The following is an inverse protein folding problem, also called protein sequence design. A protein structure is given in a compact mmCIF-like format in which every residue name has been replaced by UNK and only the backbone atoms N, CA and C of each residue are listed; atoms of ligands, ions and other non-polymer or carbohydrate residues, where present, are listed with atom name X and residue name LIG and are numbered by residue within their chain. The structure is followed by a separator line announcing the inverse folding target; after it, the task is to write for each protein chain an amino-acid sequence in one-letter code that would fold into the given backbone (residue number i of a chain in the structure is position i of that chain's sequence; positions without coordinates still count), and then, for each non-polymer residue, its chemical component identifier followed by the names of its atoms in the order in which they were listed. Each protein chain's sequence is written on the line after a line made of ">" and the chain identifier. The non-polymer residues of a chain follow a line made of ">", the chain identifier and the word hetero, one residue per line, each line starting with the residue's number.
data_IF_578896511187
#
_entry.id   IF_578896511187
#
_cell.length_a   1.000
_cell.length_b   1.000
_cell.length_c   1.000
_cell.angle_alpha   90.00
_cell.angle_beta   90.00
_cell.angle_gamma   90.00
#
_symmetry.space_group_name_H-M   'P 1'
#
loop_
_entity.id
_entity.type
_entity.pdbx_description
1 polymer ?
#
# COMPACT_ATOMS: atom_id res chain seq x y z
N UNK A 1 -10.97 15.10 -22.97
CA UNK A 1 -11.44 13.52 -21.98
C UNK A 1 -11.82 14.52 -20.51
N UNK A 2 -10.31 15.02 -20.05
CA UNK A 2 -10.47 15.55 -19.32
C UNK A 2 -11.49 16.47 -18.41
N UNK A 3 -12.03 17.20 -19.01
CA UNK A 3 -13.04 18.71 -18.86
C UNK A 3 -14.43 17.83 -18.72
N UNK A 4 -14.46 16.78 -19.81
CA UNK A 4 -15.52 15.85 -19.82
C UNK A 4 -15.75 14.72 -18.57
N UNK A 5 -15.07 14.27 -18.12
CA UNK A 5 -15.07 13.75 -17.13
C UNK A 5 -14.99 14.51 -15.87
N UNK A 6 -14.95 15.22 -15.49
CA UNK A 6 -14.67 16.90 -14.54
C UNK A 6 -16.17 17.25 -14.46
N UNK A 7 -17.16 17.96 -15.72
CA UNK A 7 -18.36 18.07 -16.18
C UNK A 7 -19.20 17.27 -15.90
N UNK A 8 -19.25 15.43 -15.61
CA UNK A 8 -19.82 14.50 -15.09
C UNK A 8 -19.38 14.48 -14.01
N UNK A 9 -18.65 15.04 -12.73
CA UNK A 9 -18.15 14.48 -11.61
C UNK A 9 -17.97 13.15 -11.47
N UNK A 10 -17.50 12.91 -12.84
CA UNK A 10 -16.48 11.23 -12.83
C UNK A 10 -15.09 11.59 -12.63
N UNK A 11 -14.21 12.35 -11.99
CA UNK A 11 -13.13 12.80 -11.43
C UNK A 11 -13.09 13.74 -10.62
N UNK A 12 -12.15 13.23 -9.94
CA UNK A 12 -11.78 13.89 -8.68
C UNK A 12 -10.44 13.72 -8.27
N UNK A 13 -9.50 14.82 -8.53
CA UNK A 13 -7.92 14.59 -8.32
C UNK A 13 -7.59 15.79 -8.64
N UNK A 14 -5.93 15.42 -8.78
CA UNK A 14 -5.18 16.62 -9.60
C UNK A 14 -4.17 16.08 -10.92
N UNK A 15 -4.21 16.49 -11.57
CA UNK A 15 -3.43 15.92 -12.99
C UNK A 15 -2.03 17.19 -13.37
N UNK A 16 -1.00 16.81 -13.26
CA UNK A 16 0.28 17.98 -14.11
C UNK A 16 0.44 17.10 -14.97
N UNK A 17 1.09 17.67 -16.13
CA UNK A 17 1.95 17.39 -16.95
C UNK A 17 3.38 18.40 -17.24
N UNK A 18 4.30 18.00 -17.62
CA UNK A 18 5.28 18.61 -17.32
C UNK A 18 6.27 17.84 -18.36
N UNK A 19 7.26 18.61 -19.14
CA UNK A 19 8.19 18.29 -19.64
C UNK A 19 9.60 19.42 -19.62
N UNK A 20 10.01 18.25 -19.79
CA UNK A 20 11.99 18.56 -18.97
C UNK A 20 11.85 19.05 -17.73
N UNK A 21 11.08 18.41 -17.50
CA UNK A 21 11.03 18.84 -15.53
C UNK A 21 9.99 19.86 -15.44
N UNK A 22 9.57 20.36 -16.35
CA UNK A 22 8.93 22.19 -16.32
C UNK A 22 6.92 21.94 -16.84
N UNK A 23 6.47 21.83 -15.90
CA UNK A 23 4.97 21.78 -15.62
C UNK A 23 4.21 22.78 -16.55
N UNK A 24 3.52 22.03 -17.72
CA UNK A 24 2.89 23.43 -18.61
C UNK A 24 1.50 23.03 -18.58
N UNK A 25 1.07 22.59 -17.52
CA UNK A 25 -0.84 21.78 -17.33
C UNK A 25 -0.21 20.99 -16.12
N UNK A 26 -1.59 21.95 -15.25
CA UNK A 26 -1.93 21.54 -13.76
C UNK A 26 -3.52 21.69 -14.13
N UNK A 27 -4.09 20.64 -13.40
CA UNK A 27 -5.56 20.88 -13.10
C UNK A 27 -6.11 20.35 -11.49
N UNK A 28 -6.89 20.49 -11.19
CA UNK A 28 -7.53 20.71 -9.65
C UNK A 28 -8.92 20.54 -10.22
N UNK A 29 -9.48 19.04 -9.63
CA UNK A 29 -10.81 19.15 -9.33
C UNK A 29 -11.50 18.17 -8.20
N UNK A 30 -12.42 18.96 -7.92
CA UNK A 30 -13.48 18.14 -6.64
C UNK A 30 -12.72 18.30 -5.18
N UNK A 31 -13.52 17.42 -4.33
CA UNK A 31 -13.30 17.87 -2.86
C UNK A 31 -12.19 16.79 -2.27
N UNK A 32 -11.20 17.89 -1.69
CA UNK A 32 -10.37 16.77 -0.65
C UNK A 32 -10.79 16.44 0.46
N UNK A 33 -11.91 17.35 0.83
CA UNK A 33 -12.56 16.55 2.17
C UNK A 33 -13.96 16.94 2.06
N UNK A 34 -14.86 15.87 2.04
CA UNK A 34 -16.60 15.91 1.17
C UNK A 34 -17.21 16.62 2.49
N UNK A 35 -16.78 16.34 3.78
CA UNK A 35 -17.12 16.37 4.84
C UNK A 35 -16.98 17.39 5.28
N UNK A 36 -16.24 18.30 5.02
CA UNK A 36 -16.19 19.83 5.90
C UNK A 36 -15.92 20.77 4.20
N UNK A 37 -16.42 20.18 3.23
CA UNK A 37 -16.45 20.97 1.63
C UNK A 37 -15.66 21.47 1.65
N UNK A 38 -13.99 21.42 1.48
CA UNK A 38 -12.43 21.46 1.19
C UNK A 38 -12.63 21.13 -0.14
N UNK A 39 -12.22 21.84 -1.13
CA UNK A 39 -11.89 21.98 -2.39
C UNK A 39 -10.10 21.19 -2.64
N UNK A 40 -10.01 20.53 -3.55
CA UNK A 40 -8.69 20.38 -3.77
C UNK A 40 -7.99 21.16 -4.77
N UNK A 41 -6.72 21.49 -4.04
CA UNK A 41 -5.69 22.54 -4.54
C UNK A 41 -4.77 21.49 -5.71
N UNK A 42 -3.55 22.43 -6.46
CA UNK A 42 -2.82 21.37 -6.62
C UNK A 42 -1.49 21.01 -5.79
N UNK A 43 -1.52 21.43 -4.29
CA UNK A 43 -0.73 20.68 -3.52
C UNK A 43 -1.25 20.25 -2.62
N UNK A 44 -2.35 19.88 -2.74
CA UNK A 44 -3.53 18.78 -2.08
C UNK A 44 -2.67 17.21 -2.06
N UNK A 45 -2.21 16.68 -0.71
CA UNK A 45 -1.61 15.80 -0.54
C UNK A 45 -2.51 14.55 -0.58
N UNK A 46 -1.95 13.48 -1.14
CA UNK A 46 -2.51 11.92 -1.48
C UNK A 46 -1.94 10.84 -0.92
N UNK A 47 -2.54 9.81 -0.46
CA UNK A 47 -2.20 8.15 -0.29
C UNK A 47 -1.23 7.88 -1.50
N UNK A 48 -0.46 7.48 -1.97
CA UNK A 48 -0.06 7.22 -3.22
C UNK A 48 -0.21 5.40 -3.61
N UNK A 49 -0.35 5.25 -2.21
CA UNK A 49 -0.80 3.49 -2.58
C UNK A 49 0.54 2.76 -2.84
N UNK A 50 0.17 2.08 -4.09
CA UNK A 50 1.21 1.16 -4.44
C UNK A 50 2.48 1.73 -5.36
N UNK A 51 2.10 3.74 -5.66
CA UNK A 51 3.18 4.05 -6.07
C UNK A 51 4.55 4.48 -5.32
N UNK A 52 4.44 4.71 -3.57
CA UNK A 52 5.04 4.04 -3.06
C UNK A 52 5.96 3.28 -2.94
N UNK A 53 6.15 1.53 -3.65
CA UNK A 53 7.32 1.01 -3.95
C UNK A 53 8.30 1.32 -4.41
N UNK A 54 7.97 2.01 -5.21
CA UNK A 54 9.30 2.95 -6.18
C UNK A 54 10.48 3.53 -5.54
N UNK A 55 9.68 4.16 -4.40
CA UNK A 55 10.28 5.12 -3.18
C UNK A 55 10.92 3.43 -2.20
N UNK A 56 10.21 2.32 -2.18
CA UNK A 56 11.44 1.43 -1.32
C UNK A 56 11.98 0.67 -2.10
N UNK A 57 12.00 0.53 -3.70
CA UNK A 57 13.14 -0.01 -4.34
C UNK A 57 14.17 0.90 -3.93
N UNK A 58 14.47 2.09 -4.47
CA UNK A 58 15.37 2.66 -4.55
C UNK A 58 16.00 3.07 -2.95
N UNK A 59 15.15 2.85 -2.08
CA UNK A 59 16.17 2.21 -0.47
C UNK A 59 16.48 1.55 -0.52
N UNK A 60 16.18 0.14 -1.17
CA UNK A 60 16.62 -0.95 -1.06
C UNK A 60 18.05 -0.77 -1.65
N UNK A 61 17.91 0.10 -2.72
CA UNK A 61 18.94 -0.01 -3.88
C UNK A 61 20.28 0.97 -2.87
N UNK A 62 20.25 2.08 -2.04
CA UNK A 62 20.99 2.77 -1.51
C UNK A 62 21.83 1.44 -0.67
N UNK A 63 20.62 0.94 0.09
CA UNK A 63 21.31 -0.26 1.04
C UNK A 63 22.84 -1.63 0.23
N UNK A 64 22.33 -1.72 -0.56
CA UNK A 64 23.23 -2.59 -1.89
C UNK A 64 24.31 -1.39 -1.99
N UNK A 65 24.00 -0.92 -2.20
CA UNK A 65 25.25 0.07 -2.94
C UNK A 65 26.25 0.53 -1.65
N UNK A 66 25.40 0.76 -0.33
CA UNK A 66 26.49 0.44 0.61
C UNK A 66 26.98 -0.53 1.07
N UNK A 67 26.72 -1.53 0.40
CA UNK A 67 26.91 -2.97 0.95
C UNK A 67 26.45 -3.55 2.13
N UNK A 68 25.19 -3.23 2.46
CA UNK A 68 24.48 -3.42 4.16
C UNK A 68 23.65 -4.90 3.46
N UNK A 69 23.14 -5.05 2.39
CA UNK A 69 22.35 -6.32 1.97
C UNK A 69 22.94 -6.07 0.26
N UNK A 70 22.79 -7.29 0.10
CA UNK A 70 22.65 -7.76 -1.47
C UNK A 70 21.85 -8.04 -1.93
N UNK A 71 21.34 -7.63 -3.33
CA UNK A 71 20.19 -8.37 -4.30
C UNK A 71 20.00 -10.02 -4.32
N UNK A 72 21.11 -10.94 -4.15
CA UNK A 72 20.79 -12.25 -4.06
C UNK A 72 20.70 -12.73 -2.49
N UNK A 73 21.00 -12.13 -1.22
CA UNK A 73 20.56 -11.94 0.00
C UNK A 73 19.07 -12.68 0.18
N UNK A 74 19.06 -13.78 1.48
CA UNK A 74 17.33 -14.43 1.28
C UNK A 74 16.87 -13.63 2.23
N UNK A 75 15.75 -14.02 2.48
CA UNK A 75 14.92 -13.34 3.58
C UNK A 75 15.03 -13.83 4.63
N UNK A 76 15.84 -14.34 4.80
CA UNK A 76 16.27 -15.09 6.56
C UNK A 76 17.44 -14.52 6.70
N UNK A 77 18.58 -14.05 5.59
CA UNK A 77 19.65 -13.50 6.10
C UNK A 77 19.60 -11.84 6.31
N UNK A 78 18.59 -11.61 6.49
CA UNK A 78 18.56 -10.32 6.53
C UNK A 78 17.29 -10.42 8.13
N UNK A 79 16.23 -10.75 8.21
CA UNK A 79 15.24 -11.00 8.97
C UNK A 79 15.40 -12.92 9.55
N UNK A 80 15.94 -12.79 9.89
CA UNK A 80 16.44 -14.27 11.21
C UNK A 80 15.60 -14.58 11.89
N UNK A 81 14.01 -14.16 12.62
CA UNK A 81 12.94 -14.27 12.51
C UNK A 81 11.65 -14.58 11.85
N UNK A 82 11.85 -14.41 10.62
CA UNK A 82 10.56 -14.66 10.07
C UNK A 82 10.10 -16.18 10.26
N UNK A 83 8.61 -15.50 10.47
CA UNK A 83 7.68 -17.43 10.64
C UNK A 83 8.10 -18.37 9.82
N UNK A 84 8.04 -17.82 8.13
CA UNK A 84 8.08 -18.58 7.28
C UNK A 84 9.34 -19.47 7.08
N UNK A 85 9.84 -20.64 7.52
CA UNK A 85 10.93 -20.59 7.17
C UNK A 85 11.48 -20.94 5.57
N UNK A 86 10.26 -21.14 4.96
CA UNK A 86 10.34 -21.57 3.04
C UNK A 86 10.86 -19.99 2.26
N UNK A 87 9.86 -18.90 3.05
CA UNK A 87 10.13 -17.67 2.26
C UNK A 87 11.47 -16.86 2.64
N UNK A 88 11.69 -17.41 4.21
CA UNK A 88 13.12 -16.75 4.87
C UNK A 88 14.67 -18.03 3.95
N UNK A 89 14.12 -18.98 3.19
CA UNK A 89 15.12 -19.71 2.70
C UNK A 89 15.44 -19.55 1.48
N UNK A 90 14.30 -19.17 0.45
CA UNK A 90 14.03 -19.11 -0.95
C UNK A 90 14.24 -18.07 -1.69
N UNK A 91 13.50 -17.12 -0.77
CA UNK A 91 13.17 -15.54 -1.38
C UNK A 91 14.52 -15.06 -1.23
N UNK A 92 14.85 -14.22 -2.06
CA UNK A 92 15.86 -13.37 -1.80
C UNK A 92 15.38 -11.46 -2.40
N UNK A 93 15.85 -10.89 -2.24
CA UNK A 93 15.71 -9.08 -2.32
C UNK A 93 15.26 -8.85 -3.60
N UNK A 94 16.04 -9.51 -4.75
CA UNK A 94 15.75 -9.16 -5.92
C UNK A 94 13.93 -10.17 -6.52
N UNK A 95 13.98 -11.36 -5.70
CA UNK A 95 12.57 -11.72 -5.65
C UNK A 95 11.61 -11.00 -5.50
N UNK A 96 12.04 -10.23 -4.47
CA UNK A 96 11.02 -9.14 -3.78
C UNK A 96 10.65 -8.07 -4.73
N UNK A 97 11.90 -7.42 -5.42
CA UNK A 97 11.64 -6.26 -5.85
C UNK A 97 11.29 -6.13 -7.43
N UNK A 98 11.07 -7.55 -7.67
CA UNK A 98 10.81 -7.83 -9.08
C UNK A 98 9.46 -8.42 -9.42
N UNK A 99 9.07 -8.66 -7.66
CA UNK A 99 7.18 -9.38 -7.95
C UNK A 99 7.61 -10.89 -8.27
N UNK A 100 8.40 -11.79 -8.38
CA UNK A 100 8.54 -13.08 -8.56
C UNK A 100 8.84 -13.89 -7.35
N UNK A 101 8.86 -13.76 -6.10
CA UNK A 101 8.65 -14.32 -4.97
C UNK A 101 8.11 -15.20 -4.36
N UNK A 102 6.44 -15.54 -5.66
CA UNK A 102 5.38 -15.73 -4.96
C UNK A 102 4.72 -16.03 -3.61
N UNK A 103 4.87 -15.22 -3.08
CA UNK A 103 4.49 -14.51 -2.12
C UNK A 103 2.88 -14.23 -1.97
N UNK A 104 2.04 -14.78 -2.03
CA UNK A 104 0.57 -14.51 -2.00
C UNK A 104 0.26 -13.29 -1.12
N UNK A 105 -0.16 -12.07 -2.22
CA UNK A 105 -0.55 -10.55 -1.15
C UNK A 105 -1.88 -10.72 -0.47
N UNK A 106 -2.05 -10.47 1.05
CA UNK A 106 -2.94 -10.28 1.75
C UNK A 106 -4.10 -9.99 1.65
N UNK A 107 -4.50 -9.46 0.29
CA UNK A 107 -5.46 -9.77 0.18
C UNK A 107 -6.28 -11.08 -1.09
N UNK A 108 -5.32 -11.63 -1.58
CA UNK A 108 -5.03 -13.04 -2.01
C UNK A 108 -5.94 -14.20 -0.79
N UNK A 109 -5.01 -13.59 0.20
CA UNK A 109 -5.35 -14.57 1.61
C UNK A 109 -6.73 -14.41 1.38
N UNK A 110 -6.70 -13.18 1.93
CA UNK A 110 -8.33 -12.72 2.73
C UNK A 110 -9.48 -13.37 1.61
N UNK A 111 -9.35 -13.64 0.44
CA UNK A 111 -10.48 -14.01 -0.60
C UNK A 111 -10.29 -15.55 -0.44
N UNK A 112 -9.29 -16.22 0.14
CA UNK A 112 -9.18 -17.50 0.02
C UNK A 112 -9.50 -18.18 2.12
N UNK A 113 -9.50 -16.80 2.89
CA UNK A 113 -10.69 -17.16 4.19
C UNK A 113 -11.77 -17.76 4.17
N UNK A 114 -11.95 -18.82 4.44
CA UNK A 114 -13.01 -19.50 5.14
C UNK A 114 -13.95 -18.65 5.45
N UNK A 115 -15.32 -18.60 5.26
CA UNK A 115 -16.02 -17.13 5.58
C UNK A 115 -16.49 -17.63 6.94
N UNK A 116 -16.46 -16.42 7.56
CA UNK A 116 -16.35 -16.30 9.09
C UNK A 116 -17.66 -16.92 9.37
N UNK A 117 -17.24 -18.09 10.42
CA UNK A 117 -18.29 -19.04 11.04
C UNK A 117 -19.25 -17.72 11.67
N UNK A 118 -20.66 -17.27 11.03
CA UNK A 118 -21.76 -16.82 11.26
C UNK A 118 -21.31 -15.31 12.30
N UNK A 119 -22.18 -13.89 11.74
CA UNK A 119 -22.19 -13.12 12.46
C UNK A 119 -22.53 -13.20 14.20
N UNK A 120 -22.94 -13.86 14.64
CA UNK A 120 -23.02 -14.39 15.88
C UNK A 120 -21.52 -14.71 16.33
N UNK A 121 -20.53 -15.49 16.16
CA UNK A 121 -19.58 -15.40 16.94
C UNK A 121 -18.73 -14.09 17.36
N UNK A 122 -19.10 -13.08 16.30
CA UNK A 122 -17.91 -12.03 16.39
C UNK A 122 -18.78 -11.24 17.84
N UNK A 123 -20.14 -11.28 17.67
CA UNK A 123 -20.75 -10.27 18.67
C UNK A 123 -20.76 -10.98 20.05
N UNK A 124 -20.84 -12.20 20.29
CA UNK A 124 -20.05 -13.20 21.23
C UNK A 124 -19.34 -12.84 21.91
N UNK A 125 -17.88 -12.97 21.20
CA UNK A 125 -16.55 -12.69 21.70
C UNK A 125 -16.35 -10.77 22.38
N UNK A 126 -17.32 -10.55 21.38
CA UNK A 126 -16.99 -8.56 22.02
C UNK A 126 -17.96 -8.44 22.86
N UNK A 127 -18.81 -9.22 23.55
CA UNK A 127 -19.45 -8.95 24.74
C UNK A 127 -18.55 -9.64 26.10
N UNK A 128 -18.15 -11.05 25.73
CA UNK A 128 -17.33 -11.27 26.46
C UNK A 128 -15.89 -10.57 27.49
N UNK A 129 -15.38 -9.94 26.89
CA UNK A 129 -14.53 -8.92 26.86
C UNK A 129 -14.53 -8.19 27.77
N UNK A 130 -16.03 -7.23 27.69
CA UNK A 130 -16.34 -5.82 28.84
C UNK A 130 -16.90 -6.65 30.28
N UNK A 131 -17.14 -7.99 30.57
CA UNK A 131 -17.19 -8.66 31.60
C UNK A 131 -15.88 -9.12 32.38
N UNK A 132 -14.62 -8.76 31.83
CA UNK A 132 -13.45 -9.13 32.87
C UNK A 132 -12.74 -8.08 32.50
N UNK A 133 -13.01 -6.73 32.75
CA UNK A 133 -12.73 -5.38 33.61
C UNK A 133 -13.00 -4.84 34.39
N UNK A 134 -14.11 -5.57 34.54
CA UNK A 134 -15.28 -5.24 36.02
C UNK A 134 -15.05 -6.42 37.09
N UNK A 135 -14.53 -6.99 37.46
CA UNK A 135 -14.27 -7.70 38.68
C UNK A 135 -12.58 -7.96 38.99
#
# INVERSE_FOLDING_TARGET
>A
MLAKLVEADAFSGTVTLARHGQPFYRHASGLASRRWNVPKRHDTRFNLASVTKMFTAVAVAQLVEQGKIAYDDTVGEILPDDPNEQVARTVTVHHLLSHTSGIIGARALLAKAPEPRSARTIAERRNRSVDRVVT
#
